data_IF_109363549342
#
_entry.id   IF_109363549342
#
_cell.length_a   1.000
_cell.length_b   1.000
_cell.length_c   1.000
_cell.angle_alpha   90.00
_cell.angle_beta   90.00
_cell.angle_gamma   90.00
#
_symmetry.space_group_name_H-M   'P 1'
#
loop_
_entity.id
_entity.type
_entity.pdbx_description
1 polymer ?
#
# COMPACT_ATOMS: atom_id res chain seq x y z
N UNK A 1 -8.86 5.12 13.90
CA UNK A 1 -8.43 6.54 15.22
C UNK A 1 -8.21 7.75 14.23
N UNK A 2 -7.40 7.77 13.33
CA UNK A 2 -6.91 9.09 12.66
C UNK A 2 -7.83 9.20 11.95
N UNK A 3 -8.64 8.42 11.27
CA UNK A 3 -9.73 9.50 9.95
C UNK A 3 -10.95 9.85 11.10
N UNK A 4 -11.04 9.30 12.18
CA UNK A 4 -12.01 9.75 13.37
C UNK A 4 -11.84 11.31 13.87
N UNK A 5 -10.46 11.18 14.01
CA UNK A 5 -10.03 12.25 14.45
C UNK A 5 -10.41 14.14 13.34
N UNK A 6 -10.06 13.72 12.09
CA UNK A 6 -10.44 14.58 11.22
C UNK A 6 -11.79 14.70 11.10
N UNK A 7 -12.66 13.87 11.10
CA UNK A 7 -14.34 13.90 11.09
C UNK A 7 -15.04 14.48 12.06
N UNK A 8 -14.26 14.59 13.14
CA UNK A 8 -14.83 15.22 14.68
C UNK A 8 -14.11 16.68 14.72
N UNK A 9 -13.02 17.34 13.35
CA UNK A 9 -12.46 18.19 14.17
C UNK A 9 -11.56 18.37 14.90
N UNK A 10 -10.86 17.23 15.37
CA UNK A 10 -9.85 17.27 16.66
C UNK A 10 -8.45 17.79 15.45
N UNK A 11 -8.68 17.17 14.09
CA UNK A 11 -7.59 17.75 13.36
C UNK A 11 -7.76 18.16 11.94
N UNK A 12 -7.22 19.15 11.46
CA UNK A 12 -7.40 20.09 9.78
C UNK A 12 -7.14 19.20 8.99
N UNK A 13 -5.68 18.33 9.34
CA UNK A 13 -5.08 17.68 8.04
C UNK A 13 -4.69 16.29 8.28
N UNK A 14 -4.45 15.30 7.58
CA UNK A 14 -3.95 13.82 7.63
C UNK A 14 -3.07 13.79 6.79
N UNK A 15 -1.89 14.34 6.99
CA UNK A 15 -0.61 14.63 6.21
C UNK A 15 0.00 12.94 6.04
N UNK A 16 -0.52 11.92 5.15
CA UNK A 16 -0.03 10.61 5.53
C UNK A 16 -0.61 9.91 3.92
N UNK A 17 0.22 8.99 3.25
CA UNK A 17 -0.40 8.32 2.21
C UNK A 17 -2.07 7.77 2.78
N UNK A 18 -3.22 8.23 2.34
CA UNK A 18 -4.47 7.70 2.54
C UNK A 18 -5.11 7.37 1.09
N UNK A 19 -5.30 6.57 0.83
CA UNK A 19 -5.51 5.59 -0.37
C UNK A 19 -7.30 6.55 -0.44
N UNK A 20 -7.46 6.85 -1.53
CA UNK A 20 -8.58 7.70 -1.79
C UNK A 20 -9.25 6.70 -2.59
N UNK A 21 -10.82 6.40 -1.71
CA UNK A 21 -11.93 5.43 -1.71
C UNK A 21 -13.22 6.21 -1.78
N UNK A 22 -14.14 5.32 -2.65
CA UNK A 22 -15.46 5.94 -2.60
C UNK A 22 -16.40 6.26 -0.97
N UNK A 23 -15.71 5.33 -0.21
CA UNK A 23 -16.44 5.05 0.93
C UNK A 23 -15.80 6.46 2.09
N UNK A 24 -14.37 6.66 2.17
CA UNK A 24 -13.92 7.63 2.21
C UNK A 24 -14.09 9.38 2.04
N UNK A 25 -14.53 9.33 0.81
CA UNK A 25 -14.86 10.63 0.13
C UNK A 25 -16.13 11.19 1.20
N UNK A 26 -17.00 10.57 1.46
CA UNK A 26 -18.29 10.86 2.08
C UNK A 26 -17.93 11.79 3.90
N UNK A 27 -16.80 11.56 3.91
CA UNK A 27 -16.01 11.84 5.88
C UNK A 27 -15.20 12.71 5.88
N UNK A 28 -14.10 12.53 4.59
CA UNK A 28 -13.43 13.51 4.24
C UNK A 28 -12.53 13.94 3.09
N UNK A 29 -12.33 14.99 2.41
CA UNK A 29 -11.68 15.60 1.54
C UNK A 29 -10.61 15.03 1.26
N UNK A 30 -9.91 14.87 -0.16
CA UNK A 30 -8.97 14.38 -0.37
C UNK A 30 -8.00 15.86 -1.18
N UNK A 31 -6.50 16.08 -1.06
CA UNK A 31 -6.19 16.84 -2.04
C UNK A 31 -5.77 16.27 -3.03
N UNK A 32 -5.16 16.97 -3.92
CA UNK A 32 -4.70 16.33 -5.49
C UNK A 32 -3.42 15.02 -5.08
N UNK A 33 -3.63 14.05 -6.08
CA UNK A 33 -2.74 12.95 -5.38
C UNK A 33 -1.22 13.38 -5.48
N UNK A 34 -0.70 12.78 -4.53
CA UNK A 34 0.77 12.99 -4.14
C UNK A 34 1.55 12.20 -4.65
N UNK A 35 0.88 10.40 -4.31
CA UNK A 35 1.62 9.40 -4.89
C UNK A 35 0.59 8.74 -5.90
N UNK A 36 1.70 7.92 -6.25
CA UNK A 36 0.94 6.65 -7.04
C UNK A 36 1.29 5.32 -6.76
N UNK A 37 0.76 4.23 -6.09
CA UNK A 37 1.05 3.27 -5.85
C UNK A 37 0.37 2.18 -6.34
N UNK A 38 1.00 0.46 -6.07
CA UNK A 38 -0.30 -0.75 -5.95
C UNK A 38 -0.08 -1.43 -5.04
N UNK A 39 -0.75 -2.53 -4.54
CA UNK A 39 -0.57 -3.37 -3.45
C UNK A 39 0.30 -4.76 -4.65
N UNK A 40 1.32 -5.20 -4.20
CA UNK A 40 2.13 -6.10 -4.55
C UNK A 40 1.99 -7.44 -3.38
N UNK A 41 2.21 -9.08 -4.48
CA UNK A 41 2.84 -9.67 -3.44
C UNK A 41 4.08 -10.08 -3.15
N UNK A 42 4.52 -9.95 -2.12
CA UNK A 42 6.14 -10.18 -1.68
C UNK A 42 5.90 -11.84 -1.33
N UNK A 43 6.90 -12.48 -2.13
CA UNK A 43 7.47 -13.95 -1.87
C UNK A 43 8.88 -13.77 -2.29
N UNK A 44 9.54 -15.07 -1.53
CA UNK A 44 10.88 -15.16 -2.14
C UNK A 44 11.02 -15.67 -3.47
N UNK A 45 12.12 -15.40 -4.01
CA UNK A 45 12.50 -15.68 -5.24
C UNK A 45 12.67 -16.92 -5.09
N UNK A 46 12.64 -17.79 -6.11
CA UNK A 46 12.42 -19.06 -6.51
C UNK A 46 13.86 -19.64 -6.34
N UNK A 47 14.01 -20.69 -5.56
CA UNK A 47 15.07 -21.09 -5.20
C UNK A 47 15.62 -22.60 -6.60
N UNK A 48 14.19 -22.67 -7.10
CA UNK A 48 14.63 -24.20 -8.57
C UNK A 48 14.15 -23.64 -9.41
N UNK A 49 14.36 -23.72 -10.62
CA UNK A 49 13.34 -23.46 -11.94
C UNK A 49 11.89 -24.30 -11.63
N UNK A 50 11.89 -24.79 -10.62
CA UNK A 50 10.01 -25.21 -11.12
C UNK A 50 9.83 -25.74 -9.38
N UNK A 51 10.23 -24.89 -8.57
CA UNK A 51 9.58 -24.08 -7.41
C UNK A 51 8.16 -23.98 -7.21
N UNK A 52 7.32 -25.01 -6.60
CA UNK A 52 5.90 -25.33 -6.38
C UNK A 52 5.51 -24.02 -5.39
N UNK A 53 6.18 -23.40 -4.86
CA UNK A 53 5.91 -22.26 -3.86
C UNK A 53 6.11 -20.65 -4.47
N UNK A 54 6.93 -20.96 -5.24
CA UNK A 54 6.84 -19.51 -6.44
C UNK A 54 5.63 -18.89 -6.90
N UNK A 55 4.86 -18.39 -6.33
CA UNK A 55 3.60 -17.98 -7.31
C UNK A 55 4.10 -17.19 -8.53
N UNK A 56 3.50 -17.71 -9.87
CA UNK A 56 3.52 -16.65 -11.12
C UNK A 56 2.26 -16.24 -11.07
N UNK A 57 1.58 -16.65 -11.17
CA UNK A 57 0.26 -16.01 -11.42
C UNK A 57 -0.77 -16.10 -9.98
N UNK A 58 -1.89 -14.99 -10.22
CA UNK A 58 -2.35 -14.86 -8.95
C UNK A 58 -3.46 -15.73 -8.30
N UNK A 59 -4.24 -16.89 -9.85
CA UNK A 59 -4.70 -18.14 -9.70
C UNK A 59 -4.11 -18.79 -8.38
N UNK A 60 -2.86 -18.96 -8.18
CA UNK A 60 -1.85 -19.76 -7.56
C UNK A 60 -1.98 -19.84 -6.04
N UNK A 61 -2.28 -18.45 -5.47
CA UNK A 61 -2.97 -17.93 -3.96
C UNK A 61 -3.94 -18.48 -3.72
N UNK A 62 -5.08 -19.35 -4.73
CA UNK A 62 -6.06 -20.45 -3.84
C UNK A 62 -5.59 -20.97 -2.81
N UNK A 63 -6.00 -20.99 -1.90
CA UNK A 63 -6.01 -22.30 -0.58
C UNK A 63 -4.27 -21.38 0.15
N UNK A 64 -3.85 -20.51 -0.44
CA UNK A 64 -2.90 -19.95 0.26
C UNK A 64 -2.99 -19.06 1.56
N UNK A 65 -2.06 -18.49 2.10
CA UNK A 65 -2.45 -17.42 3.66
C UNK A 65 -1.31 -16.22 2.81
N UNK A 66 -1.98 -15.31 3.43
CA UNK A 66 -1.04 -14.25 2.32
C UNK A 66 -1.22 -13.26 4.11
N UNK A 67 -0.14 -12.84 4.20
CA UNK A 67 -0.10 -11.93 5.34
C UNK A 67 0.38 -10.13 5.25
N UNK A 68 -0.50 -9.20 5.62
CA UNK A 68 -1.14 -8.03 6.09
C UNK A 68 -0.91 -6.97 7.19
N UNK A 69 -0.83 -6.13 6.97
CA UNK A 69 -0.66 -5.08 8.38
C UNK A 69 -2.17 -4.90 8.58
N UNK A 70 -2.28 -5.14 9.60
CA UNK A 70 -4.18 -4.98 10.56
C UNK A 70 -4.48 -3.44 9.95
N UNK A 71 -5.82 -3.61 8.91
CA UNK A 71 -6.56 -2.45 8.64
C UNK A 71 -5.55 -2.16 7.34
N UNK A 72 -5.11 -3.18 6.60
CA UNK A 72 -4.65 -2.62 5.34
C UNK A 72 -5.25 -2.58 4.35
N UNK A 73 -5.71 -1.66 3.21
CA UNK A 73 -6.46 -1.67 2.24
C UNK A 73 -6.66 -2.57 1.18
N UNK A 74 -5.74 -3.30 1.01
CA UNK A 74 -5.01 -4.72 0.38
C UNK A 74 -6.43 -5.61 1.02
N UNK A 75 -6.87 -5.66 2.30
CA UNK A 75 -7.67 -6.66 2.62
C UNK A 75 -8.82 -6.87 1.77
N UNK A 76 -9.18 -5.83 1.57
CA UNK A 76 -10.87 -5.80 0.37
C UNK A 76 -10.65 -6.20 -0.72
N UNK A 77 -9.03 -5.79 -1.28
CA UNK A 77 -9.06 -5.94 -2.47
C UNK A 77 -8.53 -7.75 -2.53
N UNK A 78 -7.57 -8.56 -1.88
CA UNK A 78 -7.59 -10.04 -2.05
C UNK A 78 -8.48 -10.62 -1.18
N UNK A 79 -10.26 -10.20 -0.92
CA UNK A 79 -11.47 -10.63 -0.26
C UNK A 79 -11.99 -10.50 -2.08
N UNK A 80 -12.01 -9.28 -2.74
CA UNK A 80 -12.48 -9.57 -4.11
C UNK A 80 -11.63 -10.64 -4.79
N UNK A 81 -10.12 -10.43 -4.73
CA UNK A 81 -9.30 -12.08 -5.78
C UNK A 81 -9.74 -13.17 -5.12
N UNK A 82 -10.27 -13.39 -4.22
CA UNK A 82 -10.70 -14.98 -3.78
C UNK A 82 -11.90 -14.86 -4.12
N UNK A 83 -12.78 -13.86 -4.76
CA UNK A 83 -14.33 -13.83 -5.43
C UNK A 83 -14.24 -14.51 -6.75
N UNK A 84 -12.99 -13.67 -7.55
CA UNK A 84 -12.73 -14.00 -8.93
C UNK A 84 -11.90 -15.13 -8.85
N UNK A 85 -10.92 -15.89 -8.13
CA UNK A 85 -10.60 -17.09 -8.59
C UNK A 85 -11.49 -18.25 -7.88
N UNK A 86 -12.43 -17.55 -7.45
CA UNK A 86 -13.55 -18.92 -7.44
C UNK A 86 -13.08 -19.71 -6.34
N UNK A 87 -11.77 -19.26 -5.28
CA UNK A 87 -11.42 -20.12 -4.29
C UNK A 87 -11.07 -19.27 -3.36
N UNK A 88 -11.09 -19.89 -1.63
CA UNK A 88 -10.45 -18.87 -0.83
C UNK A 88 -8.92 -18.90 -0.56
N UNK A 89 -8.63 -17.09 -0.77
CA UNK A 89 -7.27 -17.19 -0.23
C UNK A 89 -7.61 -16.26 1.13
N UNK A 90 -6.76 -17.35 1.74
CA UNK A 90 -6.75 -16.97 3.66
C UNK A 90 -5.93 -15.53 3.53
N UNK A 91 -6.46 -14.77 4.54
CA UNK A 91 -5.68 -13.44 5.10
C UNK A 91 -5.30 -13.84 6.72
N UNK A 92 -4.14 -13.58 7.05
CA UNK A 92 -3.54 -13.46 8.14
C UNK A 92 -3.34 -11.35 8.42
N UNK A 93 -3.92 -11.20 9.61
CA UNK A 93 -3.45 -9.94 9.65
C UNK A 93 -2.58 -9.66 11.01
N UNK A 94 -1.62 -9.10 10.83
CA UNK A 94 -0.70 -8.86 11.56
C UNK A 94 -0.24 -7.11 12.29
N UNK A 95 -0.82 -7.48 13.49
CA UNK A 95 -1.20 -6.22 14.31
C UNK A 95 0.67 -5.00 14.95
N UNK A 96 1.05 -6.32 15.24
CA UNK A 96 2.53 -5.37 15.90
C UNK A 96 3.39 -5.40 14.86
N UNK A 97 3.25 -5.21 13.80
CA UNK A 97 4.65 -4.47 12.60
C UNK A 97 4.26 -4.17 11.77
N UNK A 98 4.98 -2.88 10.98
CA UNK A 98 4.65 -2.67 9.90
C UNK A 98 4.79 -3.00 8.40
N UNK A 99 4.91 -2.68 7.24
CA UNK A 99 4.84 -3.65 6.21
C UNK A 99 6.37 -3.85 5.61
N UNK A 100 7.28 -3.02 6.27
CA UNK A 100 8.87 -3.52 6.18
C UNK A 100 8.95 -4.58 7.54
N UNK A 101 8.63 -4.72 8.56
CA UNK A 101 8.67 -6.27 9.18
C UNK A 101 8.23 -7.05 8.26
N UNK A 102 7.04 -7.13 7.65
CA UNK A 102 6.63 -8.08 7.06
C UNK A 102 7.41 -8.69 5.95
N UNK A 103 7.97 -7.52 4.79
CA UNK A 103 8.97 -8.00 4.23
C UNK A 103 10.09 -8.57 4.94
N UNK A 104 10.75 -8.62 5.99
CA UNK A 104 11.64 -9.47 6.59
C UNK A 104 11.62 -10.22 7.08
N UNK A 105 10.29 -10.64 7.35
CA UNK A 105 9.89 -12.26 7.61
C UNK A 105 9.70 -13.04 6.58
N UNK A 106 9.41 -12.61 5.40
CA UNK A 106 9.02 -13.44 3.77
C UNK A 106 10.35 -13.48 3.69
N UNK A 107 11.92 -12.70 3.48
CA UNK A 107 13.27 -12.91 3.72
C UNK A 107 13.63 -14.12 4.57
N UNK A 108 13.16 -13.94 5.93
CA UNK A 108 13.77 -14.72 6.90
C UNK A 108 13.18 -16.32 6.48
N UNK A 109 11.98 -16.50 5.73
CA UNK A 109 11.13 -18.00 5.75
C UNK A 109 10.76 -18.25 7.08
N UNK A 110 9.97 -17.16 7.74
CA UNK A 110 8.90 -16.92 8.42
C UNK A 110 7.75 -17.18 8.32
N UNK A 111 7.57 -16.50 7.21
CA UNK A 111 5.99 -16.72 6.44
C UNK A 111 6.46 -16.72 5.09
N UNK A 112 4.98 -17.24 4.50
CA UNK A 112 5.79 -17.31 2.46
C UNK A 112 5.25 -16.07 1.71
N UNK A 113 4.16 -15.72 2.16
CA UNK A 113 3.35 -14.16 1.05
C UNK A 113 2.78 -13.08 1.86
N UNK A 114 3.55 -12.03 1.74
CA UNK A 114 2.68 -10.88 2.19
C UNK A 114 2.17 -10.47 1.10
N UNK A 115 1.56 -8.56 1.42
CA UNK A 115 0.74 -8.04 1.05
C UNK A 115 1.43 -7.13 1.45
N UNK A 116 2.31 -5.97 0.37
CA UNK A 116 2.79 -4.53 0.65
C UNK A 116 2.25 -3.60 -0.25
N UNK A 117 2.48 -2.50 0.02
CA UNK A 117 2.64 -1.40 -0.70
C UNK A 117 4.05 -1.05 -1.47
N UNK A 118 4.12 -1.01 -3.23
CA UNK A 118 4.82 -1.43 -4.12
C UNK A 118 6.09 -0.49 -3.63
N UNK A 119 6.16 0.79 -3.06
CA UNK A 119 6.84 1.65 -2.92
C UNK A 119 7.63 1.21 -1.65
N UNK A 120 6.99 0.42 -0.67
CA UNK A 120 7.62 0.11 1.07
C UNK A 120 8.32 -0.68 -0.01
N UNK A 121 8.10 -1.49 -0.77
CA UNK A 121 8.73 -2.78 -1.05
C UNK A 121 10.10 -2.72 -1.89
N UNK A 122 9.97 -1.52 -2.87
CA UNK A 122 10.66 -1.10 -3.54
C UNK A 122 11.90 -0.58 -2.95
N UNK A 123 11.71 0.35 -1.78
CA UNK A 123 12.93 0.57 -0.74
C UNK A 123 13.49 -0.49 -0.32
N UNK A 124 12.69 -1.09 0.34
CA UNK A 124 13.34 -2.12 1.21
C UNK A 124 13.74 -3.65 0.95
N UNK A 125 13.59 -3.43 -0.93
CA UNK A 125 14.14 -4.72 -1.68
C UNK A 125 15.74 -4.72 -1.92
N UNK A 126 16.34 -3.66 -1.88
CA UNK A 126 17.78 -3.58 -2.07
C UNK A 126 18.73 -4.17 -0.79
N UNK A 127 18.14 -4.28 0.41
CA UNK A 127 18.31 -4.74 1.51
C UNK A 127 18.02 -6.38 2.00
N UNK A 128 17.18 -6.71 0.72
CA UNK A 128 15.94 -8.05 1.19
C UNK A 128 16.73 -8.91 -0.16
N UNK A 129 17.51 -9.07 -0.89
CA UNK A 129 17.44 -10.01 -2.11
C UNK A 129 17.24 -10.72 -2.63
N UNK A 130 16.81 -11.23 -2.10
CA UNK A 130 15.70 -12.98 -2.33
C UNK A 130 14.07 -12.39 -2.22
N UNK A 131 13.90 -11.41 -1.92
CA UNK A 131 12.69 -11.11 -2.43
C UNK A 131 12.21 -11.00 -3.82
N UNK A 132 11.09 -11.31 -4.16
CA UNK A 132 10.41 -11.12 -5.47
C UNK A 132 9.31 -10.50 -5.08
N UNK A 133 9.06 -9.35 -5.43
CA UNK A 133 8.44 -7.78 -5.38
C UNK A 133 7.64 -7.84 -7.05
N UNK A 134 7.69 -8.75 -8.06
CA UNK A 134 6.78 -8.29 -9.57
C UNK A 134 5.74 -8.37 -9.56
N UNK A 135 5.04 -9.13 -8.57
CA UNK A 135 3.82 -9.70 -8.88
C UNK A 135 2.49 -8.12 -8.55
N UNK A 136 1.93 -7.23 -8.99
CA UNK A 136 0.86 -7.04 -8.60
C UNK A 136 -0.66 -7.60 -7.98
N UNK A 137 -1.43 -7.18 -7.12
CA UNK A 137 -2.49 -7.59 -6.59
C UNK A 137 -3.34 -6.65 -7.24
N UNK A 138 -3.27 -5.52 -6.92
CA UNK A 138 -4.14 -4.26 -7.68
C UNK A 138 -3.37 -3.29 -8.63
N UNK A 139 -4.56 -2.94 -9.58
CA UNK A 139 -4.27 -1.71 -9.95
C UNK A 139 -3.58 -0.30 -9.33
N UNK A 140 -2.98 0.55 -9.93
CA UNK A 140 -2.37 1.81 -9.46
C UNK A 140 -3.33 2.24 -8.90
N UNK A 141 -3.16 2.92 -7.27
CA UNK A 141 -4.47 3.63 -6.75
C UNK A 141 -3.60 4.88 -6.31
N UNK A 142 -4.00 5.91 -6.26
CA UNK A 142 -3.95 7.47 -5.56
C UNK A 142 -4.15 7.40 -4.42
N UNK A 143 -2.67 8.12 -3.91
CA UNK A 143 -2.39 8.16 -2.42
C UNK A 143 -2.47 9.68 -2.51
N UNK A 144 -3.30 10.75 -1.43
CA UNK A 144 -3.75 11.79 -0.77
C UNK A 144 -3.58 12.26 0.61
N UNK A 145 -3.50 13.25 1.08
CA UNK A 145 -3.37 13.91 1.88
C UNK A 145 -5.27 13.72 2.75
N UNK A 146 -5.99 13.54 3.89
CA UNK A 146 -6.87 13.98 3.98
C UNK A 146 -7.28 15.56 4.84
N UNK A 147 -8.18 16.24 4.46
CA UNK A 147 -9.02 17.56 4.81
C UNK A 147 -10.06 16.91 5.63
N UNK A 148 -10.49 17.90 6.53
CA UNK A 148 -11.43 18.22 6.86
C UNK A 148 -12.92 18.28 5.97
N UNK A 149 -14.11 17.46 5.80
CA UNK A 149 -14.87 17.88 4.77
C UNK A 149 -15.17 19.29 5.05
N UNK A 150 -15.40 20.14 5.76
CA UNK A 150 -15.85 21.55 6.18
C UNK A 150 -14.85 22.52 5.80
N UNK A 151 -13.49 22.15 5.85
CA UNK A 151 -12.39 23.26 5.37
C UNK A 151 -12.31 23.24 4.14
N UNK A 152 -12.76 23.12 3.15
CA UNK A 152 -12.60 23.50 1.63
C UNK A 152 -11.73 24.30 1.21
N UNK A 153 -11.26 25.85 1.82
CA UNK A 153 -10.48 26.96 1.28
C UNK A 153 -9.23 25.97 1.98
N UNK A 154 -9.05 25.41 3.35
CA UNK A 154 -7.73 24.44 3.48
C UNK A 154 -6.99 24.13 2.27
N UNK A 155 -8.44 22.88 1.84
CA UNK A 155 -7.85 21.94 0.67
C UNK A 155 -7.83 22.76 -0.80
N UNK A 156 -8.06 23.82 -1.28
CA UNK A 156 -8.28 24.83 -2.45
C UNK A 156 -5.98 25.20 -2.28
N UNK A 157 -6.04 25.85 -0.84
CA UNK A 157 -4.82 26.23 -0.64
C UNK A 157 -3.90 25.07 -0.36
N UNK A 158 -4.23 23.96 -0.14
CA UNK A 158 -3.06 22.66 -0.24
C UNK A 158 -3.02 22.38 -1.34
N UNK A 159 -4.01 22.36 -2.41
CA UNK A 159 -4.02 21.75 -3.89
C UNK A 159 -2.79 22.85 -4.61
N UNK A 160 -3.58 23.95 -4.30
CA UNK A 160 -2.37 24.91 -5.15
C UNK A 160 -0.70 24.94 -4.87
N UNK A 161 -0.27 24.88 -3.56
CA UNK A 161 0.76 24.68 -2.85
C UNK A 161 1.31 23.42 -3.28
N UNK A 162 0.48 21.93 -3.80
CA UNK A 162 0.98 20.98 -3.85
C UNK A 162 1.37 20.80 -5.38
N UNK A 163 0.37 21.31 -6.22
CA UNK A 163 1.04 21.66 -7.56
C UNK A 163 2.40 22.32 -7.99
N UNK A 164 2.45 23.75 -7.39
CA UNK A 164 3.58 24.25 -7.33
C UNK A 164 4.78 23.44 -6.55
N UNK A 165 4.73 22.43 -5.57
CA UNK A 165 5.85 22.00 -4.48
C UNK A 165 6.24 20.85 -5.90
N UNK A 166 4.93 20.04 -6.88
CA UNK A 166 5.32 19.06 -7.47
C UNK A 166 6.34 19.15 -8.67
N UNK A 167 6.26 20.47 -8.88
CA UNK A 167 6.83 21.12 -10.34
C UNK A 167 8.84 21.19 -9.26
N UNK A 168 8.92 21.31 -8.52
CA UNK A 168 10.58 21.64 -7.49
C UNK A 168 11.08 20.54 -8.16
N UNK A 169 12.54 20.28 -7.61
CA UNK A 169 13.67 19.86 -7.80
C UNK A 169 13.94 18.43 -6.40
N UNK A 170 13.11 19.33 -5.09
CA UNK A 170 12.62 18.64 -3.98
C UNK A 170 11.93 17.71 -3.80
N UNK A 171 11.04 18.34 -4.81
CA UNK A 171 9.87 17.08 -4.41
C UNK A 171 10.49 15.48 -4.92
N UNK A 172 11.01 16.28 -6.50
CA UNK A 172 11.42 14.67 -6.92
C UNK A 172 12.82 14.20 -6.74
N UNK A 173 13.42 14.76 -5.77
CA UNK A 173 14.09 14.31 -4.90
C UNK A 173 13.86 13.64 -3.70
N UNK A 174 12.81 14.05 -3.28
CA UNK A 174 12.21 13.55 -2.03
C UNK A 174 11.43 12.06 -2.79
N UNK A 175 11.01 11.94 -4.13
CA UNK A 175 9.72 10.85 -4.08
C UNK A 175 10.86 9.90 -4.57
N UNK A 176 11.85 10.41 -5.65
CA UNK A 176 12.98 9.36 -5.78
C UNK A 176 13.87 8.68 -4.59
N UNK A 177 14.23 9.23 -3.58
CA UNK A 177 14.49 9.11 -2.27
C UNK A 177 13.96 7.72 -1.49
N UNK A 178 13.03 7.82 -1.88
CA UNK A 178 11.53 6.94 -0.61
C UNK A 178 11.11 6.12 -1.82
N UNK A 179 10.90 5.97 -2.44
CA UNK A 179 10.18 4.94 -4.24
C UNK A 179 11.05 4.91 -5.33
N UNK A 180 12.48 5.06 -5.65
CA UNK A 180 13.15 4.81 -6.63
C UNK A 180 14.59 4.35 -6.45
N UNK A 181 14.84 4.28 -4.99
CA UNK A 181 16.31 3.84 -4.12
C UNK A 181 16.35 2.26 -4.45
#
# INVERSE_FOLDING_TARGET
>A
KRNQGIQYGTYDVIANNVLISSERKDSILFTHPILLSRQILVQRKPQEKNDSTHIKSLLELANKTVHVVKGSPSILRIQHLSNEIGDTIFIQEVEKYGQEQLLAMVANNDIDYAICDENIALTSAHHLPLLDIETAISFTQFYSWGVNKDNTTLLDSLNTWLEDYKQTASFQELIKKYTLN
#
